data_IF_366669896301
#
_entry.id   IF_366669896301
#
_cell.length_a   1.000
_cell.length_b   1.000
_cell.length_c   1.000
_cell.angle_alpha   90.00
_cell.angle_beta   90.00
_cell.angle_gamma   90.00
#
_symmetry.space_group_name_H-M   'P 1'
#
loop_
_entity.id
_entity.type
_entity.pdbx_description
1 polymer ?
#
# COMPACT_ATOMS: atom_id res chain seq x y z
N UNK A 1 2.08 -35.13 -20.15
CA UNK A 1 3.56 -35.46 -19.57
C UNK A 1 3.89 -35.19 -18.32
N UNK A 2 4.49 -35.81 -17.26
CA UNK A 2 4.80 -35.26 -15.78
C UNK A 2 6.14 -34.56 -16.08
N UNK A 3 6.41 -33.78 -15.53
CA UNK A 3 7.08 -32.89 -15.58
C UNK A 3 7.75 -32.71 -14.44
N UNK A 4 8.98 -33.70 -14.64
CA UNK A 4 10.07 -34.20 -13.74
C UNK A 4 10.78 -33.19 -13.16
N UNK A 5 10.94 -32.69 -12.19
CA UNK A 5 12.45 -31.62 -12.09
C UNK A 5 13.35 -32.51 -12.20
N UNK A 6 14.47 -31.98 -12.59
CA UNK A 6 15.82 -32.62 -13.30
C UNK A 6 16.34 -32.81 -12.18
N UNK A 7 17.19 -33.88 -12.03
CA UNK A 7 18.09 -34.00 -10.59
C UNK A 7 18.86 -33.07 -10.24
N UNK A 8 18.77 -32.59 -8.82
CA UNK A 8 19.82 -31.58 -7.97
C UNK A 8 18.37 -30.26 -8.01
N UNK A 9 17.47 -30.24 -8.50
CA UNK A 9 15.92 -29.28 -8.56
C UNK A 9 16.26 -29.17 -6.49
N UNK A 10 15.89 -27.91 -6.37
CA UNK A 10 15.96 -27.30 -5.26
C UNK A 10 14.29 -26.55 -5.24
N UNK A 11 13.46 -26.66 -3.96
CA UNK A 11 12.45 -26.51 -3.66
C UNK A 11 12.40 -25.22 -2.41
N UNK A 12 12.16 -24.05 -2.47
CA UNK A 12 12.04 -23.24 -1.38
C UNK A 12 10.06 -23.02 -1.06
N UNK A 13 9.94 -23.76 0.33
CA UNK A 13 8.53 -23.24 0.39
C UNK A 13 8.65 -22.45 1.80
N UNK A 14 7.92 -21.15 1.42
CA UNK A 14 7.47 -20.06 2.49
C UNK A 14 6.22 -20.24 3.17
N UNK A 15 5.97 -20.19 4.31
CA UNK A 15 4.86 -20.17 5.02
C UNK A 15 4.74 -19.00 6.25
N UNK A 16 3.54 -19.30 6.66
CA UNK A 16 2.79 -18.07 7.93
C UNK A 16 2.94 -19.08 9.36
N UNK A 17 2.93 -20.63 8.97
CA UNK A 17 2.28 -21.78 10.11
C UNK A 17 3.67 -22.03 10.02
N UNK A 18 3.92 -22.55 11.55
CA UNK A 18 5.36 -23.32 12.27
C UNK A 18 5.05 -24.46 11.75
N UNK A 19 4.13 -24.93 11.25
CA UNK A 19 3.80 -26.55 11.10
C UNK A 19 4.31 -26.91 9.99
N UNK A 20 4.85 -25.49 9.06
CA UNK A 20 5.64 -26.03 7.32
C UNK A 20 7.17 -26.82 7.65
N UNK A 21 7.91 -26.40 9.14
CA UNK A 21 8.71 -27.08 9.43
C UNK A 21 9.21 -28.76 9.31
N UNK A 22 7.78 -29.45 9.19
CA UNK A 22 7.78 -30.68 9.14
C UNK A 22 7.90 -31.32 7.90
N UNK A 23 8.00 -30.13 6.64
CA UNK A 23 7.91 -30.64 5.11
C UNK A 23 9.38 -30.25 4.84
N UNK A 24 10.19 -29.70 5.62
CA UNK A 24 11.36 -29.33 5.41
C UNK A 24 12.28 -30.64 4.94
N UNK A 25 13.32 -30.27 4.29
CA UNK A 25 14.37 -31.36 4.14
C UNK A 25 15.92 -30.82 4.81
N UNK A 26 15.88 -29.88 5.31
CA UNK A 26 16.95 -28.79 5.82
C UNK A 26 16.48 -27.64 7.11
N UNK A 27 17.25 -27.38 7.57
CA UNK A 27 16.37 -26.36 8.83
C UNK A 27 16.00 -25.37 7.81
N UNK A 28 14.75 -24.96 9.15
CA UNK A 28 14.36 -23.98 8.35
C UNK A 28 14.28 -22.64 9.04
N UNK A 29 14.25 -21.46 8.25
CA UNK A 29 14.83 -20.31 8.17
C UNK A 29 13.67 -19.36 9.08
N UNK A 30 13.87 -19.02 9.80
CA UNK A 30 12.87 -18.06 10.37
C UNK A 30 13.48 -16.66 10.02
N UNK A 31 12.02 -15.75 9.14
CA UNK A 31 12.52 -14.50 9.00
C UNK A 31 11.67 -13.41 10.11
N UNK A 32 12.70 -13.27 11.12
CA UNK A 32 12.04 -12.21 11.85
C UNK A 32 12.59 -10.62 11.65
N UNK A 33 11.48 -9.94 12.11
CA UNK A 33 11.83 -8.14 11.83
C UNK A 33 13.17 -7.80 11.89
N UNK A 34 13.13 -6.50 10.92
CA UNK A 34 14.04 -5.76 10.96
C UNK A 34 14.39 -5.22 12.10
N UNK A 35 15.38 -4.79 12.84
CA UNK A 35 15.53 -4.18 13.83
C UNK A 35 14.48 -2.25 13.39
N UNK A 36 14.30 -1.68 14.13
CA UNK A 36 14.22 -0.02 14.08
C UNK A 36 14.45 0.66 13.15
N UNK A 37 16.04 0.49 13.61
CA UNK A 37 16.90 1.23 12.94
C UNK A 37 17.29 0.80 11.08
N UNK A 38 17.38 -0.40 11.10
CA UNK A 38 17.37 -1.02 9.60
C UNK A 38 16.04 -0.45 8.88
N UNK A 39 15.23 -0.54 9.46
CA UNK A 39 14.10 -0.09 8.54
C UNK A 39 13.55 1.24 8.18
N UNK A 40 13.98 2.11 9.64
CA UNK A 40 14.41 3.82 8.94
C UNK A 40 15.22 4.00 8.17
N UNK A 41 16.63 3.19 8.28
CA UNK A 41 17.60 3.37 6.80
C UNK A 41 17.04 2.88 5.29
N UNK A 42 16.35 2.02 5.47
CA UNK A 42 15.57 1.41 4.30
C UNK A 42 14.29 2.29 3.85
N UNK A 43 13.68 3.02 4.64
CA UNK A 43 12.74 4.15 4.49
C UNK A 43 13.66 5.43 4.14
N UNK A 44 14.67 5.86 4.68
CA UNK A 44 15.75 6.95 4.43
C UNK A 44 15.68 6.71 2.95
N UNK A 45 16.58 5.58 2.58
CA UNK A 45 17.14 5.38 1.44
C UNK A 45 15.87 5.20 0.01
N UNK A 46 15.01 5.10 0.55
CA UNK A 46 13.73 5.02 -0.32
C UNK A 46 13.17 6.19 -0.93
N UNK A 47 13.14 6.91 0.63
CA UNK A 47 12.58 8.24 0.26
C UNK A 47 13.30 9.40 -0.25
N UNK A 48 14.85 9.49 -0.10
CA UNK A 48 15.96 10.39 -0.49
C UNK A 48 16.32 10.02 -1.87
N UNK A 49 16.24 8.33 -2.31
CA UNK A 49 16.82 7.86 -3.02
C UNK A 49 18.72 8.46 -3.31
N UNK A 50 19.14 9.00 -4.61
CA UNK A 50 20.11 9.24 -4.27
C UNK A 50 20.73 10.71 -3.84
N UNK A 51 19.68 11.30 -3.39
CA UNK A 51 20.55 12.81 -2.45
C UNK A 51 20.24 12.42 -0.72
N UNK A 52 21.29 13.01 -0.56
CA UNK A 52 21.60 12.53 1.04
C UNK A 52 20.91 13.12 1.63
N UNK A 53 20.12 12.62 2.89
CA UNK A 53 19.17 13.11 3.73
C UNK A 53 19.82 14.28 4.60
N UNK A 54 21.04 14.38 4.76
CA UNK A 54 21.71 14.97 5.37
C UNK A 54 21.47 16.98 4.82
N UNK A 55 21.54 16.90 3.51
CA UNK A 55 21.48 18.02 2.75
C UNK A 55 20.19 18.92 2.81
N UNK A 56 19.07 17.56 3.35
CA UNK A 56 17.76 18.16 3.57
C UNK A 56 16.97 18.29 4.84
N UNK A 57 17.58 19.06 5.82
CA UNK A 57 17.54 18.33 7.83
C UNK A 57 15.78 18.78 7.20
N UNK A 58 15.50 19.50 7.29
CA UNK A 58 13.91 20.06 7.13
C UNK A 58 13.17 18.65 6.67
N UNK A 59 13.48 18.19 5.45
CA UNK A 59 12.79 17.00 4.69
C UNK A 59 13.12 16.06 5.56
N UNK A 60 14.31 15.65 6.29
CA UNK A 60 14.71 14.26 6.91
C UNK A 60 14.38 14.29 8.34
N UNK A 61 13.41 15.30 9.08
CA UNK A 61 12.93 15.64 10.21
C UNK A 61 11.63 14.52 10.13
N UNK A 62 10.89 15.75 8.64
CA UNK A 62 9.74 15.42 8.39
C UNK A 62 9.50 13.82 7.98
N UNK A 63 10.54 12.66 7.24
CA UNK A 63 10.47 11.66 7.13
C UNK A 63 10.19 10.80 8.07
N UNK A 64 11.19 11.22 9.26
CA UNK A 64 11.58 10.63 10.76
C UNK A 64 9.92 10.45 11.58
N UNK A 65 9.30 11.64 11.16
CA UNK A 65 7.91 11.93 12.11
C UNK A 65 7.19 10.92 11.31
N UNK A 66 6.84 10.84 9.96
CA UNK A 66 6.15 9.70 8.98
C UNK A 66 6.65 8.44 9.42
N UNK A 67 7.84 7.95 9.52
CA UNK A 67 8.63 7.09 10.03
C UNK A 67 7.83 6.54 11.32
N UNK A 68 8.11 7.60 12.26
CA UNK A 68 7.64 7.09 13.53
C UNK A 68 6.17 6.95 14.14
N UNK A 69 5.07 7.62 13.30
CA UNK A 69 3.33 7.69 13.41
C UNK A 69 3.11 6.53 12.41
N UNK A 70 3.41 6.01 11.32
CA UNK A 70 3.45 4.48 10.88
C UNK A 70 4.10 3.31 11.38
N UNK A 71 4.99 3.56 12.16
CA UNK A 71 5.58 2.18 12.12
C UNK A 71 6.19 1.78 13.53
N UNK A 72 6.03 2.93 14.22
CA UNK A 72 7.00 3.04 15.65
C UNK A 72 5.74 3.01 16.94
N UNK A 73 4.15 2.81 16.44
CA UNK A 73 2.98 3.20 17.26
C UNK A 73 2.55 2.08 17.58
N UNK A 74 3.16 0.85 18.27
CA UNK A 74 2.65 -0.27 18.63
C UNK A 74 3.81 -0.79 19.77
N UNK A 75 3.40 -0.47 20.91
CA UNK A 75 4.53 -1.31 22.09
C UNK A 75 4.00 -2.72 22.24
N UNK A 76 2.68 -3.00 21.97
CA UNK A 76 2.24 -4.40 21.99
C UNK A 76 3.21 -5.48 20.68
N UNK A 77 3.30 -4.34 19.68
CA UNK A 77 3.99 -4.95 18.50
C UNK A 77 5.31 -4.83 18.31
N UNK A 78 6.56 -3.87 19.58
CA UNK A 78 7.23 -3.78 19.53
C UNK A 78 8.50 -4.18 18.75
N UNK A 79 8.78 -4.52 17.55
CA UNK A 79 9.45 -4.72 16.62
C UNK A 79 8.72 -5.04 14.93
N UNK A 80 7.42 -4.63 14.90
CA UNK A 80 6.82 -4.65 13.74
C UNK A 80 6.93 -3.76 13.08
N UNK A 81 8.16 -3.56 12.69
CA UNK A 81 8.06 -2.64 11.37
C UNK A 81 7.64 -2.77 10.24
N UNK A 82 6.21 -2.26 9.96
CA UNK A 82 5.11 -2.46 8.83
C UNK A 82 5.83 -2.94 7.58
N UNK A 83 4.63 -3.21 7.02
CA UNK A 83 4.90 -3.94 5.52
C UNK A 83 5.87 -3.02 4.74
N UNK A 84 7.45 -3.64 4.16
CA UNK A 84 7.92 -3.03 2.87
C UNK A 84 7.25 -2.35 1.85
N UNK A 85 6.82 -3.21 1.51
CA UNK A 85 5.84 -2.39 0.21
C UNK A 85 4.92 -1.29 0.74
N UNK A 86 4.33 -1.14 1.80
CA UNK A 86 3.96 0.42 2.66
C UNK A 86 5.05 1.30 2.23
N UNK A 87 6.40 1.00 3.13
CA UNK A 87 7.42 1.97 2.59
C UNK A 87 8.07 2.49 1.37
N UNK A 88 7.96 1.55 0.31
CA UNK A 88 7.91 2.34 -0.85
C UNK A 88 6.63 2.84 -1.52
N UNK A 89 5.38 2.51 -0.72
CA UNK A 89 4.82 3.54 -1.43
C UNK A 89 4.90 4.44 -0.76
N UNK A 90 4.88 4.74 0.43
CA UNK A 90 5.05 6.49 0.92
C UNK A 90 6.20 7.13 0.22
N UNK A 91 7.06 6.53 0.31
CA UNK A 91 8.64 7.02 -0.46
C UNK A 91 8.35 7.46 -1.19
N UNK A 92 7.48 6.64 -2.35
CA UNK A 92 7.19 7.18 -3.99
C UNK A 92 5.91 8.07 -3.78
N UNK A 93 5.63 8.15 -2.65
CA UNK A 93 4.41 10.02 -2.74
C UNK A 93 4.81 11.02 -2.18
N UNK A 94 6.24 10.50 -1.39
CA UNK A 94 7.49 11.79 -1.00
C UNK A 94 8.10 12.09 -1.97
N UNK A 95 8.10 11.28 -2.68
CA UNK A 95 9.55 11.22 -4.13
C UNK A 95 8.76 12.24 -5.56
N UNK A 96 7.13 11.93 -4.97
CA UNK A 96 6.15 12.22 -6.01
C UNK A 96 6.63 14.64 -6.32
N UNK A 97 6.76 14.90 -5.43
CA UNK A 97 6.45 15.91 -4.82
C UNK A 97 7.71 16.73 -3.47
N UNK A 98 8.92 16.97 -3.84
CA UNK A 98 9.69 17.26 -3.14
C UNK A 98 9.90 18.07 -1.94
N UNK A 99 8.47 19.20 -1.79
CA UNK A 99 8.11 20.73 -1.23
C UNK A 99 8.38 20.11 0.34
N UNK A 100 8.69 20.94 1.20
CA UNK A 100 7.90 20.38 2.72
C UNK A 100 6.71 20.97 2.86
N UNK A 101 5.48 21.79 2.15
CA UNK A 101 4.17 21.58 2.07
C UNK A 101 3.46 20.09 1.78
N UNK A 102 4.38 19.66 1.01
CA UNK A 102 3.45 18.16 0.17
C UNK A 102 3.82 16.76 1.65
N UNK A 103 5.17 17.01 1.87
CA UNK A 103 5.75 16.00 3.23
C UNK A 103 4.66 16.59 4.23
N UNK A 104 4.59 17.45 4.96
CA UNK A 104 3.45 18.22 5.93
C UNK A 104 2.00 17.13 5.68
N UNK A 105 1.86 17.24 4.42
CA UNK A 105 0.41 17.01 4.24
C UNK A 105 0.36 15.59 4.32
N UNK A 106 1.77 15.13 3.91
CA UNK A 106 1.73 13.31 4.07
C UNK A 106 1.51 12.88 5.95
N UNK A 107 2.11 13.61 5.95
CA UNK A 107 2.29 13.51 8.13
C UNK A 107 1.17 13.54 8.76
N UNK A 108 0.26 14.86 8.26
CA UNK A 108 -1.21 14.97 8.88
C UNK A 108 -2.13 14.08 8.23
N UNK A 109 -1.80 13.26 6.97
CA UNK A 109 -2.81 12.32 6.48
C UNK A 109 -1.83 10.82 7.61
N UNK A 110 -0.51 10.38 7.72
CA UNK A 110 -0.63 9.69 8.25
C UNK A 110 -0.86 9.31 9.53
N UNK A 111 -0.77 10.25 10.74
CA UNK A 111 -1.09 10.99 11.92
C UNK A 111 -2.77 10.67 11.86
N UNK A 112 -3.84 10.90 11.54
CA UNK A 112 -5.22 10.90 11.43
C UNK A 112 -5.53 9.59 10.85
N UNK A 113 -4.84 9.21 10.20
CA UNK A 113 -4.63 7.27 9.77
C UNK A 113 -5.09 6.51 11.28
N UNK A 114 -3.30 6.99 11.72
CA UNK A 114 -3.73 6.17 13.17
C UNK A 114 -4.22 6.31 14.55
N UNK A 115 -5.10 7.52 13.99
CA UNK A 115 -6.04 7.81 14.91
C UNK A 115 -7.39 6.74 15.00
N UNK A 116 -7.47 6.88 13.37
CA UNK A 116 -8.67 6.06 13.02
C UNK A 116 -8.88 4.79 13.02
N UNK A 117 -7.89 4.23 12.73
CA UNK A 117 -7.48 2.57 12.59
C UNK A 117 -6.72 2.38 13.25
N UNK A 118 -6.67 1.49 14.76
CA UNK A 118 -5.69 1.49 15.58
C UNK A 118 -5.32 0.23 15.18
N UNK A 119 -5.33 -0.67 13.94
CA UNK A 119 -5.09 -1.82 13.48
C UNK A 119 -3.45 -1.94 12.53
N UNK A 120 -2.66 -1.55 12.58
CA UNK A 120 -1.64 -1.63 11.04
C UNK A 120 -1.77 -2.61 9.95
N UNK A 121 -2.19 -3.24 10.55
CA UNK A 121 -2.77 -4.80 9.68
C UNK A 121 -3.64 -5.60 9.21
N UNK A 122 -4.77 -5.16 8.96
CA UNK A 122 -5.76 -5.57 9.23
C UNK A 122 -6.93 -6.07 7.80
N UNK A 123 -6.18 -5.38 6.49
CA UNK A 123 -6.80 -4.98 5.40
C UNK A 123 -5.62 -3.75 5.01
N UNK A 124 -5.58 -3.74 3.60
CA UNK A 124 -4.99 -2.89 3.22
C UNK A 124 -5.94 -1.48 3.20
N UNK A 125 -6.06 -0.33 4.27
CA UNK A 125 -6.65 0.50 4.02
C UNK A 125 -5.77 1.43 3.64
N UNK A 126 -5.12 1.46 2.73
CA UNK A 126 -3.96 2.74 2.24
C UNK A 126 -5.24 4.20 2.14
N UNK A 127 -5.04 4.89 3.65
CA UNK A 127 -5.81 6.34 3.47
C UNK A 127 -4.68 6.99 2.56
N UNK A 128 -4.37 7.16 1.88
CA UNK A 128 -3.81 8.47 0.67
C UNK A 128 -4.79 9.38 0.06
N UNK A 129 -4.92 11.08 1.02
CA UNK A 129 -5.80 11.95 0.15
C UNK A 129 -5.29 11.95 -1.08
N UNK A 130 -6.01 11.87 -2.07
CA UNK A 130 -5.76 11.45 -3.70
C UNK A 130 -6.14 13.48 -4.14
N UNK A 131 -7.08 13.87 -3.21
CA UNK A 131 -6.96 15.38 -3.42
C UNK A 131 -7.91 15.66 -2.15
N UNK A 132 -7.75 16.84 -1.51
CA UNK A 132 -8.21 17.41 -0.59
C UNK A 132 -9.03 16.57 0.88
N UNK A 133 -7.73 15.33 1.29
CA UNK A 133 -8.43 14.88 2.69
C UNK A 133 -9.58 13.89 2.79
N UNK A 134 -10.52 13.97 1.64
CA UNK A 134 -12.12 13.30 1.64
C UNK A 134 -12.22 11.85 1.37
N UNK A 135 -10.81 11.38 0.14
CA UNK A 135 -11.05 9.94 -0.18
C UNK A 135 -9.66 9.25 0.32
N UNK A 136 -10.36 8.23 0.65
CA UNK A 136 -9.24 7.03 0.88
C UNK A 136 -9.35 5.55 -0.38
N UNK A 137 -8.43 5.20 -0.45
CA UNK A 137 -8.37 4.34 -1.16
C UNK A 137 -8.06 2.66 -0.08
N UNK A 138 -9.38 1.90 -0.26
CA UNK A 138 -9.66 0.47 -0.55
C UNK A 138 -9.05 -0.36 -0.53
N UNK A 139 -7.80 -1.03 -0.40
CA UNK A 139 -7.48 -2.42 -1.17
C UNK A 139 -7.97 -3.72 -0.52
N UNK A 140 -8.65 -4.75 -1.38
CA UNK A 140 -8.80 -6.02 -0.78
C UNK A 140 -7.86 -6.75 -0.03
N UNK A 141 -8.49 -7.72 0.88
CA UNK A 141 -7.38 -8.21 1.74
C UNK A 141 -6.34 -9.57 0.92
N UNK A 142 -7.35 -10.07 -0.29
CA UNK A 142 -6.28 -10.84 -0.69
C UNK A 142 -5.63 -10.44 -1.96
N UNK A 143 -4.44 -10.29 -2.02
CA UNK A 143 -3.62 -9.80 -3.63
C UNK A 143 -3.44 -11.20 -4.28
N UNK A 144 -3.63 -10.84 -5.48
CA UNK A 144 -3.42 -12.03 -6.80
C UNK A 144 -1.76 -11.95 -6.88
N UNK A 145 -1.23 -12.60 -7.19
CA UNK A 145 0.07 -12.96 -7.72
C UNK A 145 0.07 -13.52 -9.41
N UNK A 146 0.54 -12.32 -10.38
CA UNK A 146 0.68 -12.74 -11.56
C UNK A 146 1.91 -13.31 -11.95
N UNK A 147 2.19 -14.16 -12.61
CA UNK A 147 2.96 -14.68 -13.79
C UNK A 147 3.25 -13.77 -15.01
N UNK A 148 4.69 -13.69 -15.77
CA UNK A 148 4.64 -12.98 -16.59
C UNK A 148 4.10 -13.05 -17.80
N UNK A 149 3.45 -14.14 -17.89
CA UNK A 149 2.48 -14.34 -19.17
C UNK A 149 0.74 -13.99 -18.76
N UNK A 150 0.49 -13.52 -17.52
CA UNK A 150 -0.42 -13.49 -17.00
C UNK A 150 -1.14 -11.66 -17.19
N UNK A 151 -2.22 -11.46 -17.89
CA UNK A 151 -2.54 -10.03 -17.30
C UNK A 151 -1.95 -9.01 -15.94
N UNK A 152 -1.49 -8.13 -16.61
CA UNK A 152 -1.11 -7.25 -15.36
C UNK A 152 -1.19 -6.04 -15.46
N UNK A 153 -2.55 -5.35 -14.62
CA UNK A 153 -2.93 -4.12 -14.71
C UNK A 153 -1.69 -3.07 -15.41
N UNK A 154 -1.73 -2.05 -16.16
CA UNK A 154 -0.76 -0.60 -16.44
C UNK A 154 -0.77 0.55 -14.90
N UNK A 155 -1.94 0.28 -14.30
CA UNK A 155 -1.93 1.34 -13.19
C UNK A 155 -1.25 0.86 -12.03
N UNK A 156 -0.28 1.60 -10.88
CA UNK A 156 0.71 1.38 -10.03
C UNK A 156 -0.25 2.06 -8.76
N UNK A 157 0.09 1.59 -7.71
CA UNK A 157 -0.51 1.36 -6.79
C UNK A 157 0.18 3.39 -6.24
N UNK A 158 1.30 3.41 -6.72
CA UNK A 158 2.26 4.61 -6.36
C UNK A 158 1.28 5.70 -7.28
N UNK A 159 0.97 5.96 -8.75
CA UNK A 159 0.00 6.58 -9.54
C UNK A 159 -1.04 7.14 -9.08
N UNK A 160 -1.98 5.99 -8.38
CA UNK A 160 -3.24 6.53 -7.98
C UNK A 160 -3.16 6.69 -6.21
N UNK A 161 -1.74 6.91 -5.44
CA UNK A 161 -1.70 7.42 -4.26
C UNK A 161 -1.36 8.66 -4.45
N UNK A 162 -0.41 8.93 -5.55
CA UNK A 162 0.18 10.21 -5.76
C UNK A 162 -0.79 11.34 -6.40
N UNK A 163 -2.47 10.71 -6.75
CA UNK A 163 -2.94 11.46 -7.29
C UNK A 163 -2.83 11.59 -8.74
N UNK A 164 -1.99 11.26 -9.77
CA UNK A 164 -1.63 11.15 -10.85
C UNK A 164 -2.77 10.66 -11.70
N UNK A 165 -3.24 9.40 -11.27
CA UNK A 165 -4.99 8.86 -11.97
C UNK A 165 -5.91 8.45 -11.20
N UNK A 166 -6.86 8.93 -11.39
CA UNK A 166 -8.28 8.67 -9.95
C UNK A 166 -8.88 8.31 -10.72
N UNK A 167 -9.22 6.28 -10.69
CA UNK A 167 -10.47 5.84 -11.36
C UNK A 167 -11.19 5.38 -10.47
N UNK A 168 -12.78 5.54 -11.49
CA UNK A 168 -13.98 4.86 -11.34
C UNK A 168 -14.16 4.00 -10.57
N UNK A 169 -15.15 3.81 -9.68
CA UNK A 169 -15.11 2.22 -8.97
C UNK A 169 -14.18 1.52 -8.37
N UNK A 170 -14.43 -0.32 -8.86
CA UNK A 170 -13.47 -1.02 -8.36
C UNK A 170 -12.40 -1.26 -9.41
N UNK A 171 -10.75 -0.95 -9.26
CA UNK A 171 -9.96 -1.24 -10.12
C UNK A 171 -8.69 -2.29 -9.35
N UNK A 172 -8.00 -2.88 -10.78
CA UNK A 172 -7.21 -3.35 -10.25
C UNK A 172 -5.63 -2.79 -10.49
N UNK A 173 -4.63 -2.82 -9.30
CA UNK A 173 -3.26 -1.88 -9.36
C UNK A 173 -2.29 -2.91 -8.70
N UNK A 174 -1.03 -2.23 -9.06
CA UNK A 174 0.36 -3.46 -9.40
C UNK A 174 0.88 -2.71 -7.91
N UNK A 175 0.75 -3.03 -6.82
CA UNK A 175 1.58 -2.98 -5.73
C UNK A 175 2.76 -3.11 -5.66
N UNK A 176 3.11 -4.36 -6.12
CA UNK A 176 4.48 -4.37 -6.09
C UNK A 176 5.08 -5.19 -8.06
N UNK A 177 5.84 -4.96 -7.83
CA UNK A 177 6.82 -5.88 -8.77
C UNK A 177 8.35 -6.64 -8.40
N UNK A 178 8.40 -7.92 -8.41
CA UNK A 178 9.55 -8.62 -7.66
C UNK A 178 10.89 -8.21 -8.64
N UNK A 179 11.85 -7.52 -7.62
CA UNK A 179 13.20 -7.73 -8.88
C UNK A 179 14.00 -8.59 -9.07
N UNK A 180 13.55 -9.98 -8.24
CA UNK A 180 13.65 -11.51 -8.44
C UNK A 180 13.20 -12.60 -9.25
N UNK A 181 13.73 -13.29 -10.60
CA UNK A 181 13.00 -14.08 -11.37
C UNK A 181 11.74 -14.44 -9.77
N UNK A 182 10.94 -15.31 -10.32
CA UNK A 182 10.42 -14.91 -11.81
C UNK A 182 9.75 -13.91 -12.41
N UNK A 183 10.13 -12.56 -11.09
CA UNK A 183 9.46 -11.19 -11.32
C UNK A 183 8.17 -11.10 -11.35
N UNK A 184 7.37 -11.73 -10.29
CA UNK A 184 6.14 -11.61 -10.13
C UNK A 184 5.87 -10.21 -9.92
N UNK A 185 4.09 -9.88 -10.22
CA UNK A 185 3.49 -8.96 -10.26
C UNK A 185 2.53 -9.11 -8.72
N UNK A 186 2.45 -8.56 -7.82
CA UNK A 186 1.48 -8.26 -6.76
C UNK A 186 0.41 -6.89 -6.96
N UNK A 187 -1.14 -7.82 -7.22
CA UNK A 187 -1.92 -6.76 -7.92
C UNK A 187 -2.64 -7.46 -6.61
N UNK A 188 -3.15 -6.03 -6.02
CA UNK A 188 -4.38 -5.98 -5.09
C UNK A 188 -5.67 -5.05 -6.37
N UNK A 189 -7.25 -5.83 -5.95
CA UNK A 189 -8.21 -4.60 -6.06
C UNK A 189 -8.32 -3.72 -5.21
N UNK A 190 -8.69 -2.64 -5.84
CA UNK A 190 -9.05 -1.73 -5.02
C UNK A 190 -10.40 -0.23 -5.64
N UNK A 191 -10.72 0.18 -4.30
CA UNK A 191 -11.99 0.80 -4.97
C UNK A 191 -11.38 2.59 -3.97
N UNK A 192 -11.82 3.66 -4.41
CA UNK A 192 -11.44 5.21 -3.94
C UNK A 192 -13.07 5.11 -3.29
N UNK A 193 -12.93 5.29 -1.80
CA UNK A 193 -14.42 5.35 -0.94
C UNK A 193 -13.67 7.16 -0.51
N UNK A 194 -15.49 8.06 -0.54
CA UNK A 194 -15.16 9.15 0.09
C UNK A 194 -15.34 8.94 1.47
N UNK A 195 -14.48 9.65 2.45
CA UNK A 195 -14.07 9.80 4.05
C UNK A 195 -15.78 10.00 4.77
N UNK A 196 -16.39 10.79 3.77
CA UNK A 196 -18.13 10.57 4.62
C UNK A 196 -18.86 9.35 4.34
N UNK A 197 -18.72 8.63 3.29
CA UNK A 197 -19.16 7.21 3.12
C UNK A 197 -19.00 6.17 4.35
N UNK A 198 -17.79 5.96 4.47
CA UNK A 198 -17.30 5.02 5.68
C UNK A 198 -17.94 5.68 7.10
N UNK A 199 -18.43 6.39 7.53
CA UNK A 199 -19.38 6.38 8.44
C UNK A 199 -20.54 6.27 8.74
N UNK A 200 -21.52 5.63 7.50
CA UNK A 200 -22.32 5.07 7.00
C UNK A 200 -22.57 3.85 6.82
N UNK A 201 -21.96 2.80 7.63
CA UNK A 201 -22.64 1.18 7.37
C UNK A 201 -24.46 1.80 7.37
N UNK A 202 -24.69 1.37 6.48
CA UNK A 202 -26.39 1.66 5.97
C UNK A 202 -26.79 2.25 5.06
N UNK A 203 -27.31 1.72 4.17
CA UNK A 203 -28.20 1.94 2.97
C UNK A 203 -27.83 3.35 2.27
N UNK A 204 -26.52 3.47 1.60
CA UNK A 204 -27.31 4.44 0.44
C UNK A 204 -28.19 3.40 -0.74
N UNK A 205 -29.50 4.35 -0.68
CA UNK A 205 -30.39 4.21 -1.04
C UNK A 205 -30.22 4.63 -2.91
N UNK A 206 -30.45 3.58 -3.93
CA UNK A 206 -30.27 4.48 -5.21
C UNK A 206 -31.24 5.46 -5.10
N UNK A 207 -30.96 6.85 -5.71
CA UNK A 207 -32.37 7.85 -6.14
C UNK A 207 -32.04 7.42 -7.72
N UNK A 208 -33.33 6.63 -8.20
CA UNK A 208 -33.29 7.14 -9.35
C UNK A 208 -33.60 8.39 -9.78
N UNK A 209 -32.94 9.03 -11.07
CA UNK A 209 -33.42 10.23 -11.74
C UNK A 209 -35.25 10.02 -12.20
N UNK A 210 -35.86 10.62 -11.70
CA UNK A 210 -36.82 11.00 -12.71
C UNK A 210 -36.71 11.70 -13.31
N UNK A 211 -36.45 11.28 -14.35
CA UNK A 211 -36.81 12.20 -15.87
C UNK A 211 -38.61 13.29 -15.74
N UNK A 212 -37.85 14.31 -15.20
CA UNK A 212 -38.87 15.17 -15.66
C UNK A 212 -38.26 16.02 -17.56
N UNK A 213 -39.55 15.63 -18.01
CA UNK A 213 -40.17 16.17 -19.57
C UNK A 213 -40.29 17.68 -19.43
N UNK A 214 -39.72 18.96 -19.31
CA UNK A 214 -40.27 19.84 -19.43
C UNK A 214 -40.24 20.49 -20.77
N UNK A 215 -41.37 20.56 -21.07
CA UNK A 215 -41.78 20.96 -22.73
C UNK A 215 -42.65 22.05 -22.49
N UNK A 216 -41.70 23.00 -22.67
CA UNK A 216 -42.99 24.77 -22.65
C UNK A 216 -43.98 24.32 -23.85
N UNK A 217 -44.59 25.94 -23.14
CA UNK A 217 -45.92 26.35 -23.57
C UNK A 217 -45.98 26.77 -25.34
N UNK A 218 -46.96 26.87 -25.79
CA UNK A 218 -47.96 27.77 -26.17
C UNK A 218 -49.28 27.53 -26.96
N UNK A 219 -50.33 28.07 -26.57
CA UNK A 219 -51.29 29.16 -27.52
C UNK A 219 -52.34 29.16 -26.84
#
# INVERSE_FOLDING_TARGET
MANFLPSGSKIIVTSRSEKITNFGTTQDLWLNFLPREACWYFFKVLSFGSTHAEDQPKLASIAMEIFEEYYSHNDLLRDFTGSFANSKNISSILRANVSTQHWYRILACVRRNGQRNPLPCGGVQIILGISDISQYLQAERHQRVALDHEYVPKITIGEVMSGRITPKGKFEVVCWRSHLPPYYSYIASCEIVDSKCAQEGGKCSKKRKSLSKCGHCNA
#
